data_IF_670396921700
#
_entry.id   IF_670396921700
#
_cell.length_a   1.000
_cell.length_b   1.000
_cell.length_c   1.000
_cell.angle_alpha   90.00
_cell.angle_beta   90.00
_cell.angle_gamma   90.00
#
_symmetry.space_group_name_H-M   'P 1'
#
loop_
_entity.id
_entity.type
_entity.pdbx_description
1 polymer ?
#
# COMPACT_ATOMS: atom_id res chain seq x y z
N UNK A 1 9.22 5.20 -6.48
CA UNK A 1 8.15 5.25 -6.74
C UNK A 1 7.82 6.61 -8.05
N UNK A 2 7.77 8.03 -6.75
CA UNK A 2 7.71 8.61 -8.26
C UNK A 2 8.34 8.52 -9.08
N UNK A 3 9.45 8.39 -8.63
CA UNK A 3 10.57 8.13 -10.31
C UNK A 3 9.85 7.59 -11.46
N UNK A 4 9.55 6.52 -11.33
CA UNK A 4 8.90 5.21 -11.92
C UNK A 4 7.11 5.83 -12.54
N UNK A 5 7.04 6.43 -11.50
CA UNK A 5 5.34 7.09 -12.17
C UNK A 5 5.59 8.21 -13.04
N UNK A 6 6.74 8.85 -12.94
CA UNK A 6 7.13 10.11 -14.01
C UNK A 6 7.39 9.14 -15.22
N UNK A 7 8.34 8.27 -15.52
CA UNK A 7 8.52 7.45 -16.53
C UNK A 7 7.28 6.82 -17.54
N UNK A 8 6.41 6.46 -16.42
CA UNK A 8 5.32 5.80 -16.74
C UNK A 8 3.78 6.83 -16.77
N UNK A 9 4.34 8.36 -17.01
CA UNK A 9 3.37 9.12 -17.19
C UNK A 9 2.53 8.78 -15.92
N UNK A 10 2.35 8.40 -15.17
CA UNK A 10 0.61 8.46 -14.24
C UNK A 10 1.22 9.35 -13.29
N UNK A 11 0.18 9.98 -12.45
CA UNK A 11 -0.11 11.10 -11.17
C UNK A 11 0.79 10.56 -10.25
N UNK A 12 1.98 11.31 -9.95
CA UNK A 12 2.98 11.80 -9.06
C UNK A 12 1.92 10.79 -7.65
N UNK A 13 2.53 10.54 -6.34
CA UNK A 13 2.40 10.37 -5.39
C UNK A 13 2.69 11.79 -3.98
N UNK A 14 2.13 12.13 -3.27
CA UNK A 14 2.59 13.01 -2.49
C UNK A 14 2.49 13.09 -0.65
N UNK A 15 3.27 13.24 0.25
CA UNK A 15 3.24 13.55 1.70
C UNK A 15 2.53 14.14 2.26
N UNK A 16 1.36 13.93 2.24
CA UNK A 16 0.82 15.41 3.45
C UNK A 16 0.80 14.79 4.56
N UNK A 17 0.68 15.66 5.46
CA UNK A 17 0.04 15.70 7.28
C UNK A 17 -1.14 14.77 7.47
N UNK A 18 -1.60 14.46 6.67
CA UNK A 18 -2.91 13.81 6.83
C UNK A 18 -2.50 12.17 5.91
N UNK A 19 -2.13 12.15 4.83
CA UNK A 19 -2.13 10.58 4.59
C UNK A 19 -0.97 10.11 5.84
N UNK A 20 -0.18 10.67 6.27
CA UNK A 20 0.63 10.20 7.39
C UNK A 20 -0.15 10.04 8.95
N UNK A 21 -0.71 10.80 9.16
CA UNK A 21 -2.25 10.48 10.44
C UNK A 21 -2.71 9.17 9.71
N UNK A 22 -3.01 9.44 8.85
CA UNK A 22 -4.13 8.25 8.05
C UNK A 22 -3.08 6.90 8.60
N UNK A 23 -2.25 6.38 7.72
CA UNK A 23 -1.28 5.67 7.51
C UNK A 23 -1.04 5.32 9.17
N UNK A 24 -0.70 5.94 10.03
CA UNK A 24 -0.43 5.81 11.36
C UNK A 24 -1.70 5.03 12.01
N UNK A 25 -2.69 5.93 12.04
CA UNK A 25 -4.03 5.35 12.61
C UNK A 25 -4.36 3.65 12.25
N UNK A 26 -4.02 3.97 10.78
CA UNK A 26 -3.93 2.55 10.57
C UNK A 26 -3.50 1.42 11.12
N UNK A 27 -2.25 1.77 10.69
CA UNK A 27 -0.90 0.82 11.40
C UNK A 27 -1.34 0.24 12.79
N UNK A 28 -1.97 1.44 13.37
CA UNK A 28 -2.19 1.30 14.97
C UNK A 28 -3.61 0.35 15.38
N UNK A 29 -4.59 0.62 14.37
CA UNK A 29 -6.05 0.06 14.48
C UNK A 29 -5.81 -1.58 14.17
N UNK A 30 -4.69 -2.09 13.39
CA UNK A 30 -4.29 -3.46 12.98
C UNK A 30 -3.87 -4.41 14.40
N UNK A 31 -4.17 -5.11 14.73
CA UNK A 31 -3.68 -6.38 15.66
C UNK A 31 -2.70 -6.96 14.95
N UNK A 32 -1.24 -7.27 15.71
CA UNK A 32 -0.25 -7.71 15.62
C UNK A 32 0.22 -9.19 14.61
N UNK A 33 -0.78 -9.45 14.12
CA UNK A 33 -1.77 -10.99 13.70
C UNK A 33 -2.24 -10.82 12.35
N UNK A 34 -2.34 -9.54 11.60
CA UNK A 34 -2.90 -9.60 10.60
C UNK A 34 -2.22 -9.86 9.32
N UNK A 35 -2.67 -11.36 8.87
CA UNK A 35 -2.57 -11.91 7.51
C UNK A 35 -3.07 -11.27 6.62
N UNK A 36 -4.24 -10.64 6.66
CA UNK A 36 -4.88 -10.21 5.90
C UNK A 36 -5.72 -8.78 6.06
N UNK A 37 -5.74 -7.85 4.74
CA UNK A 37 -6.23 -6.39 5.30
C UNK A 37 -7.33 -6.80 6.20
N UNK A 38 -7.43 -5.27 7.27
CA UNK A 38 -8.55 -4.94 7.94
C UNK A 38 -9.60 -4.20 6.96
N UNK A 39 -10.02 -3.91 6.11
CA UNK A 39 -11.00 -3.31 5.99
C UNK A 39 -12.09 -2.91 6.84
N UNK A 40 -12.56 -2.94 8.08
CA UNK A 40 -13.23 -2.83 8.61
C UNK A 40 -12.73 -1.48 9.64
N UNK A 41 -11.36 -1.61 9.80
CA UNK A 41 -10.68 -0.36 10.49
C UNK A 41 -10.49 0.59 9.23
N UNK A 42 -9.67 0.23 8.20
CA UNK A 42 -9.89 0.92 7.09
C UNK A 42 -10.97 1.80 6.51
N UNK A 43 -11.89 1.20 6.53
CA UNK A 43 -13.81 2.02 6.30
C UNK A 43 -13.88 2.80 7.38
N UNK A 44 -13.94 2.52 8.76
CA UNK A 44 -13.78 3.03 9.84
C UNK A 44 -12.83 4.59 10.08
N UNK A 45 -11.98 4.73 9.96
CA UNK A 45 -10.50 5.74 9.57
C UNK A 45 -11.40 6.26 8.84
N UNK A 46 -11.23 6.17 7.62
CA UNK A 46 -11.66 6.46 6.20
C UNK A 46 -12.78 7.43 6.30
N UNK A 47 -14.03 7.25 7.36
CA UNK A 47 -15.33 7.90 8.05
C UNK A 47 -15.06 8.71 8.50
N UNK A 48 -14.18 8.82 9.59
CA UNK A 48 -13.41 9.49 10.75
C UNK A 48 -13.01 10.66 10.35
N UNK A 49 -11.84 10.77 8.95
CA UNK A 49 -11.26 11.45 8.03
C UNK A 49 -11.89 12.35 7.42
N UNK A 50 -13.11 11.95 6.76
CA UNK A 50 -14.34 12.44 5.75
C UNK A 50 -13.50 12.42 4.41
N UNK A 51 -13.07 11.28 3.73
CA UNK A 51 -12.81 10.83 2.87
C UNK A 51 -13.19 9.64 2.74
N UNK A 52 -13.08 8.79 1.18
CA UNK A 52 -13.56 7.43 0.73
C UNK A 52 -12.51 6.45 0.95
N UNK A 53 -12.66 5.31 1.06
CA UNK A 53 -12.06 4.46 1.56
C UNK A 53 -11.40 3.57 0.25
N UNK A 54 -10.30 4.43 0.30
CA UNK A 54 -9.45 3.52 -1.59
C UNK A 54 -8.29 3.44 -1.30
N UNK A 55 -7.72 2.31 -2.06
CA UNK A 55 -6.70 1.21 -1.92
C UNK A 55 -6.35 0.47 -0.40
N UNK A 56 -5.52 -0.56 -1.20
CA UNK A 56 -5.43 -1.57 0.01
C UNK A 56 -3.68 -1.94 -0.52
N UNK A 57 -2.85 -1.86 0.48
CA UNK A 57 -1.52 -2.53 0.49
C UNK A 57 -1.19 -2.65 1.58
N UNK A 58 -1.50 -4.12 2.20
CA UNK A 58 -0.60 -4.38 3.16
C UNK A 58 0.24 -5.89 3.40
N UNK A 59 1.52 -5.07 3.56
CA UNK A 59 2.20 -6.74 3.68
C UNK A 59 2.81 -6.89 5.07
N UNK A 60 2.54 -8.17 5.17
CA UNK A 60 3.34 -8.68 6.64
C UNK A 60 4.56 -9.24 5.88
N UNK A 61 5.46 -8.91 6.88
CA UNK A 61 6.72 -9.87 7.23
C UNK A 61 6.65 -10.91 8.49
N UNK A 62 6.96 -12.08 7.99
CA UNK A 62 7.38 -13.40 8.88
C UNK A 62 8.27 -12.46 10.22
N UNK A 63 9.55 -12.03 9.68
CA UNK A 63 11.01 -11.53 10.63
C UNK A 63 9.81 -10.29 11.93
N UNK A 64 9.25 -10.57 12.13
CA UNK A 64 9.30 -9.66 13.45
C UNK A 64 10.00 -9.01 14.13
N UNK A 65 10.34 -8.01 14.85
CA UNK A 65 10.95 -7.68 15.66
C UNK A 65 10.30 -6.13 16.54
N UNK A 66 10.71 -6.45 17.63
CA UNK A 66 9.82 -5.61 18.74
C UNK A 66 10.50 -3.84 18.42
N UNK A 67 11.63 -4.25 18.05
CA UNK A 67 12.42 -2.97 17.20
C UNK A 67 13.25 -3.03 16.10
N UNK A 68 13.15 -1.93 15.32
CA UNK A 68 13.77 -2.06 13.83
C UNK A 68 14.40 -0.83 14.01
N UNK A 69 15.87 -0.74 13.28
CA UNK A 69 16.43 0.23 13.07
C UNK A 69 16.25 0.97 11.65
N UNK A 70 16.56 2.08 11.68
CA UNK A 70 15.81 2.59 10.61
C UNK A 70 16.43 2.00 8.88
N UNK A 71 17.20 1.41 8.95
CA UNK A 71 18.07 0.78 7.92
C UNK A 71 17.39 -0.29 7.96
N UNK A 72 16.91 -1.28 8.93
CA UNK A 72 16.02 -2.45 8.70
C UNK A 72 14.58 -2.26 8.09
N UNK A 73 13.93 -1.36 8.73
CA UNK A 73 12.82 -0.35 8.40
C UNK A 73 12.86 -0.54 6.34
N UNK A 74 13.73 0.71 6.49
CA UNK A 74 13.76 1.16 4.55
C UNK A 74 13.88 -0.64 4.21
N UNK A 75 14.69 -1.35 4.32
CA UNK A 75 15.44 -3.01 3.80
C UNK A 75 13.98 -3.36 3.50
N UNK A 76 12.88 -3.28 4.57
CA UNK A 76 11.65 -4.04 4.54
C UNK A 76 10.93 -3.27 3.57
N UNK A 77 10.57 -2.33 3.82
CA UNK A 77 9.84 -1.70 2.61
C UNK A 77 10.31 -1.59 1.14
N UNK A 78 11.80 -1.27 1.38
CA UNK A 78 12.28 -1.75 -0.48
C UNK A 78 11.66 -3.62 -0.98
N UNK A 79 11.93 -4.28 -0.10
CA UNK A 79 12.08 -5.48 -0.10
C UNK A 79 10.06 -5.91 -0.66
N UNK A 80 9.55 -5.08 0.03
CA UNK A 80 8.06 -5.27 0.01
C UNK A 80 7.77 -4.29 -1.64
N UNK A 81 8.54 -3.51 -1.85
CA UNK A 81 8.03 -3.14 -3.04
C UNK A 81 8.95 -3.60 -4.13
N UNK A 82 9.64 -4.54 -4.11
CA UNK A 82 10.26 -5.33 -4.95
C UNK A 82 9.75 -6.26 -5.37
N UNK A 83 8.66 -6.55 -4.56
CA UNK A 83 7.46 -8.11 -4.77
C UNK A 83 7.08 -7.53 -5.19
N UNK A 84 6.14 -6.54 -4.83
CA UNK A 84 5.01 -6.06 -5.37
C UNK A 84 4.80 -5.54 -6.74
N UNK A 85 6.14 -5.30 -7.40
CA UNK A 85 6.13 -4.72 -8.10
C UNK A 85 6.75 -5.63 -9.69
N UNK A 86 7.42 -6.61 -9.29
CA UNK A 86 7.97 -7.44 -10.15
C UNK A 86 7.49 -8.82 -9.66
N UNK A 87 7.13 -9.57 -8.93
CA UNK A 87 7.04 -10.89 -8.25
C UNK A 87 5.38 -10.96 -7.25
N UNK A 88 4.46 -10.30 -8.01
CA UNK A 88 3.12 -10.48 -7.10
C UNK A 88 2.59 -11.28 -8.22
N UNK A 89 2.85 -12.15 -8.99
CA UNK A 89 2.10 -13.26 -9.66
C UNK A 89 0.92 -13.91 -8.52
N UNK A 90 0.96 -13.86 -7.34
CA UNK A 90 -0.08 -14.59 -6.33
C UNK A 90 -1.40 -14.19 -6.36
N UNK A 91 -1.30 -12.45 -6.49
CA UNK A 91 -2.60 -11.42 -6.65
C UNK A 91 -2.36 -10.96 -8.27
N UNK A 92 -2.21 -11.77 -8.98
CA UNK A 92 -2.39 -11.36 -10.50
C UNK A 92 -1.89 -9.74 -10.69
N UNK A 93 -0.63 -9.80 -10.11
CA UNK A 93 -0.07 -8.46 -10.61
C UNK A 93 -1.50 -6.79 -9.75
N UNK A 94 -2.27 -7.01 -9.58
CA UNK A 94 -2.95 -6.04 -8.91
C UNK A 94 -2.19 -5.24 -7.97
N UNK A 95 -0.99 -5.14 -7.52
CA UNK A 95 -0.32 -4.60 -6.21
C UNK A 95 0.05 -3.34 -7.06
N UNK A 96 0.98 -4.08 -8.45
CA UNK A 96 1.71 -2.80 -9.13
C UNK A 96 0.93 -2.04 -9.78
N UNK A 97 0.12 -2.39 -10.09
CA UNK A 97 -1.07 -1.02 -11.00
C UNK A 97 -1.38 0.08 -10.15
N UNK A 98 -1.96 -0.74 -8.76
CA UNK A 98 -2.39 0.50 -7.98
C UNK A 98 -0.79 1.56 -7.40
N UNK A 99 0.55 0.83 -7.28
CA UNK A 99 1.44 1.57 -6.80
C UNK A 99 2.24 2.28 -7.92
N UNK A 100 1.87 2.10 -8.95
CA UNK A 100 2.18 2.54 -10.18
C UNK A 100 1.32 3.61 -10.65
N UNK A 101 -0.66 3.50 -10.18
CA UNK A 101 -1.22 4.73 -10.75
C UNK A 101 -1.81 4.33 -12.06
N UNK A 102 -1.94 2.99 -12.42
CA UNK A 102 -2.60 2.21 -13.64
C UNK A 102 -3.77 1.93 -13.57
N UNK A 103 -4.40 2.32 -12.37
CA UNK A 103 -5.72 1.13 -11.75
C UNK A 103 -6.88 1.68 -13.17
N UNK A 104 -6.35 2.62 -13.98
CA UNK A 104 -7.19 2.63 -15.26
C UNK A 104 -7.45 1.26 -16.05
N UNK A 105 -5.70 0.79 -15.85
CA UNK A 105 -5.64 -0.82 -17.30
C UNK A 105 -6.78 -2.05 -16.65
N UNK A 106 -6.66 -1.91 -15.06
CA UNK A 106 -7.37 -3.29 -14.69
C UNK A 106 -9.09 -2.66 -15.08
N UNK A 107 -9.48 -1.30 -15.06
CA UNK A 107 -10.75 -1.45 -15.49
C UNK A 107 -11.48 -1.69 -16.80
N UNK A 108 -10.37 -1.62 -17.97
CA UNK A 108 -10.40 -1.89 -19.30
C UNK A 108 -10.21 -3.27 -19.75
N UNK A 109 -9.48 -4.06 -18.86
CA UNK A 109 -9.67 -5.39 -18.71
C UNK A 109 -10.72 -6.54 -18.22
N UNK A 110 -11.22 -5.31 -17.58
CA UNK A 110 -12.97 -6.40 -17.11
C UNK A 110 -13.89 -6.06 -17.70
N UNK A 111 -14.10 -5.84 -18.94
CA UNK A 111 -14.86 -5.13 -20.08
C UNK A 111 -14.77 -6.32 -21.42
N UNK A 112 -13.65 -7.01 -21.14
CA UNK A 112 -13.45 -7.59 -22.35
C UNK A 112 -13.85 -9.14 -22.11
#
# INVERSE_FOLDING_TARGET
>A
MNPLRKELRTVAVEMSDFALDYAVRLAQSLNSTLRYHNYDSLIAIAKTKGVEPKGKDCQSFSEYRQRYSLYDAKKLIYRALAWRLFDDSHADYGHEATILGMDWILEEYKQE
#
